data_IF_945639983448
#
_entry.id   IF_945639983448
#
_cell.length_a   1.000
_cell.length_b   1.000
_cell.length_c   1.000
_cell.angle_alpha   90.00
_cell.angle_beta   90.00
_cell.angle_gamma   90.00
#
_symmetry.space_group_name_H-M   'P 1'
#
loop_
_entity.id
_entity.type
_entity.pdbx_description
1 polymer ?
#
# COMPACT_ATOMS: atom_id res chain seq x y z
N UNK A 1 73.62 -19.70 61.63
CA UNK A 1 72.46 -18.95 61.79
C UNK A 1 72.32 -17.49 60.46
N UNK A 2 71.88 -18.15 59.52
CA UNK A 2 71.24 -17.30 57.90
C UNK A 2 70.04 -17.45 58.02
N UNK A 3 69.00 -16.61 58.50
CA UNK A 3 67.99 -16.79 58.18
C UNK A 3 67.01 -16.05 56.64
N UNK A 4 66.94 -16.96 55.60
CA UNK A 4 66.73 -16.67 54.49
C UNK A 4 65.22 -16.40 54.62
N UNK A 5 64.67 -14.75 54.91
CA UNK A 5 63.10 -14.01 54.85
C UNK A 5 62.68 -14.02 53.58
N UNK A 6 62.58 -15.17 52.62
CA UNK A 6 61.94 -15.52 51.38
C UNK A 6 60.32 -14.30 51.32
N UNK A 7 60.58 -13.12 50.99
CA UNK A 7 59.56 -12.33 50.67
C UNK A 7 58.93 -12.32 49.52
N UNK A 8 57.35 -13.28 49.97
CA UNK A 8 56.53 -13.20 48.39
C UNK A 8 56.00 -12.09 47.97
N UNK A 9 56.91 -12.00 46.38
CA UNK A 9 55.40 -10.90 45.65
C UNK A 9 54.66 -11.84 44.89
N UNK A 10 53.83 -10.90 45.38
CA UNK A 10 52.54 -11.15 45.64
C UNK A 10 52.43 -10.42 43.66
N UNK A 11 52.73 -11.10 42.54
CA UNK A 11 51.73 -10.77 41.41
C UNK A 11 50.41 -11.21 40.92
N UNK A 12 49.75 -9.96 40.96
CA UNK A 12 48.07 -10.23 40.66
C UNK A 12 48.10 -10.56 38.71
N UNK A 13 48.22 -11.91 38.68
CA UNK A 13 48.17 -12.42 37.11
C UNK A 13 46.26 -11.45 36.79
N UNK A 14 46.28 -11.12 36.39
CA UNK A 14 44.63 -10.92 35.70
C UNK A 14 44.79 -11.64 34.57
N UNK A 15 44.69 -12.53 34.42
CA UNK A 15 44.94 -13.50 33.26
C UNK A 15 42.67 -13.93 33.27
N UNK A 16 42.59 -13.12 32.13
CA UNK A 16 41.16 -13.57 31.41
C UNK A 16 40.92 -14.75 31.31
N UNK A 17 39.94 -15.75 31.77
CA UNK A 17 40.62 -17.16 31.44
C UNK A 17 39.73 -17.47 30.26
N UNK A 18 40.74 -18.10 29.59
CA UNK A 18 39.83 -18.26 27.64
C UNK A 18 38.66 -18.76 27.74
N UNK A 19 38.02 -19.19 28.37
CA UNK A 19 36.76 -19.35 29.19
C UNK A 19 35.67 -18.90 28.57
N UNK A 20 35.97 -17.59 28.67
CA UNK A 20 34.96 -16.28 28.21
C UNK A 20 35.02 -16.16 26.80
N UNK A 21 36.06 -17.12 26.40
CA UNK A 21 35.48 -16.60 24.92
C UNK A 21 34.30 -16.84 24.04
N UNK A 22 33.90 -18.55 24.46
CA UNK A 22 32.91 -19.50 24.09
C UNK A 22 31.57 -18.10 24.31
N UNK A 23 31.35 -17.45 25.60
CA UNK A 23 30.26 -16.44 25.33
C UNK A 23 30.39 -15.62 24.88
N UNK A 24 31.63 -14.86 24.74
CA UNK A 24 31.40 -13.44 23.94
C UNK A 24 31.10 -13.84 22.27
N UNK A 25 31.70 -14.70 21.81
CA UNK A 25 31.38 -15.58 20.61
C UNK A 25 30.21 -15.65 20.43
N UNK A 26 29.13 -16.62 21.22
CA UNK A 26 27.88 -16.35 21.29
C UNK A 26 27.31 -15.28 20.79
N UNK A 27 27.42 -14.59 22.22
CA UNK A 27 26.76 -13.24 22.06
C UNK A 27 27.26 -12.22 21.19
N UNK A 28 28.03 -12.33 20.07
CA UNK A 28 28.52 -11.61 18.64
C UNK A 28 27.46 -11.95 18.12
N UNK A 29 27.75 -13.67 17.99
CA UNK A 29 26.75 -14.43 16.71
C UNK A 29 25.45 -14.09 16.90
N UNK A 30 24.86 -13.74 18.16
CA UNK A 30 23.42 -13.42 18.59
C UNK A 30 23.30 -12.03 17.94
N UNK A 31 23.76 -11.65 18.15
CA UNK A 31 24.21 -9.80 17.90
C UNK A 31 24.03 -9.35 16.16
N UNK A 32 24.53 -10.30 15.71
CA UNK A 32 24.71 -10.04 14.30
C UNK A 32 23.53 -10.71 13.25
N UNK A 33 22.67 -12.35 14.42
CA UNK A 33 21.45 -13.01 13.66
C UNK A 33 20.40 -11.22 13.75
N UNK A 34 20.51 -11.27 14.72
CA UNK A 34 19.08 -9.75 15.03
C UNK A 34 19.55 -8.96 14.37
N UNK A 35 20.45 -8.27 13.71
CA UNK A 35 21.20 -7.24 13.04
C UNK A 35 20.75 -7.64 11.32
N UNK A 36 21.25 -8.95 11.54
CA UNK A 36 20.68 -9.58 10.19
C UNK A 36 19.32 -9.42 10.06
N UNK A 37 18.65 -10.13 10.49
CA UNK A 37 17.19 -10.52 10.66
C UNK A 37 16.37 -8.72 10.60
N UNK A 38 17.25 -7.59 10.69
CA UNK A 38 16.50 -6.49 10.69
C UNK A 38 16.93 -5.95 9.79
N UNK A 39 18.04 -5.97 9.24
CA UNK A 39 18.77 -5.38 8.22
C UNK A 39 18.03 -5.65 6.67
N UNK A 40 17.01 -6.50 6.61
CA UNK A 40 17.01 -7.70 5.30
C UNK A 40 15.37 -7.30 5.11
N UNK A 41 14.63 -7.36 6.68
CA UNK A 41 13.53 -6.54 6.50
C UNK A 41 12.96 -5.39 5.24
N UNK A 42 12.00 -5.39 4.51
CA UNK A 42 11.89 -4.86 3.23
C UNK A 42 10.83 -3.25 4.11
N UNK A 43 10.63 -2.40 3.05
CA UNK A 43 9.89 -1.42 4.07
C UNK A 43 8.27 -1.63 4.45
N UNK A 44 8.20 -1.06 5.98
CA UNK A 44 7.05 -1.09 6.15
C UNK A 44 5.96 0.18 6.12
N UNK A 45 5.14 -0.18 5.74
CA UNK A 45 3.64 0.89 5.23
C UNK A 45 2.92 0.56 6.10
N UNK A 46 1.78 1.80 6.68
CA UNK A 46 0.80 2.15 7.33
C UNK A 46 -0.28 2.20 6.33
N UNK A 47 -1.49 1.42 6.08
CA UNK A 47 -2.36 1.39 5.52
C UNK A 47 -3.76 1.95 6.36
N UNK A 48 -4.21 2.81 5.72
CA UNK A 48 -5.54 3.65 6.96
C UNK A 48 -6.92 3.01 5.83
N UNK A 49 -7.64 2.55 6.60
CA UNK A 49 -9.22 2.39 6.21
C UNK A 49 -10.45 2.28 7.15
N UNK A 50 -11.48 2.55 6.82
CA UNK A 50 -12.87 2.92 7.83
C UNK A 50 -13.57 1.33 7.97
N UNK A 51 -12.84 0.06 7.33
CA UNK A 51 -13.17 -1.46 8.09
C UNK A 51 -12.12 -2.05 6.67
N UNK A 52 -11.61 -3.11 7.69
CA UNK A 52 -10.80 -4.47 7.43
C UNK A 52 -10.93 -5.78 6.81
N UNK A 53 -12.49 -5.58 6.50
CA UNK A 53 -13.14 -6.45 6.19
C UNK A 53 -12.20 -7.81 5.11
N UNK A 54 -12.21 -8.80 5.67
CA UNK A 54 -12.00 -10.11 4.86
C UNK A 54 -9.90 -9.84 5.20
N UNK A 55 -9.73 -8.32 5.57
CA UNK A 55 -8.18 -8.68 5.92
C UNK A 55 -7.59 -9.58 7.21
N UNK A 56 -6.91 -10.61 6.90
CA UNK A 56 -5.93 -10.51 7.96
C UNK A 56 -4.75 -10.68 7.48
N UNK A 57 -3.88 -10.86 9.29
CA UNK A 57 -2.73 -10.05 9.51
C UNK A 57 -1.99 -11.82 9.62
N UNK A 58 -0.49 -11.95 8.41
CA UNK A 58 -0.28 -12.88 8.07
C UNK A 58 -0.79 -13.63 7.34
N UNK A 59 -1.51 -13.49 6.44
CA UNK A 59 -2.24 -14.26 5.19
C UNK A 59 -2.91 -13.25 4.16
N UNK A 60 -3.05 -12.18 4.37
CA UNK A 60 -3.79 -10.98 3.18
C UNK A 60 -1.94 -10.61 2.80
N UNK A 61 -2.17 -11.10 1.40
CA UNK A 61 -0.35 -10.56 0.80
C UNK A 61 -0.94 -9.06 0.32
N UNK A 62 -0.51 -8.38 -0.34
CA UNK A 62 -0.09 -7.32 -1.13
C UNK A 62 0.89 -7.55 -2.58
N UNK A 63 -0.23 -7.09 -3.75
CA UNK A 63 0.23 -7.77 -5.22
C UNK A 63 0.56 -6.47 -5.70
N UNK A 64 1.60 -6.39 -6.83
CA UNK A 64 1.53 -5.70 -7.94
C UNK A 64 1.48 -6.31 -9.14
N UNK A 65 0.35 -5.85 -10.06
CA UNK A 65 -0.08 -6.59 -11.31
C UNK A 65 0.20 -8.12 -10.90
N UNK A 66 -0.69 -8.32 -10.37
CA UNK A 66 -1.09 -9.78 -10.05
C UNK A 66 0.32 -10.88 -9.28
N UNK A 67 1.38 -9.87 -8.95
CA UNK A 67 2.87 -10.67 -8.04
C UNK A 67 2.83 -10.45 -6.33
N UNK A 68 3.32 -11.00 -6.34
CA UNK A 68 3.13 -10.78 -4.67
C UNK A 68 4.45 -10.06 -4.41
N UNK A 69 4.14 -8.57 -3.59
CA UNK A 69 5.54 -7.80 -2.75
C UNK A 69 4.98 -7.59 -1.78
N UNK A 70 4.38 -8.06 -1.22
CA UNK A 70 4.16 -7.91 0.36
C UNK A 70 3.59 -8.87 1.28
N UNK A 71 2.97 -8.70 2.31
CA UNK A 71 2.36 -9.46 3.09
C UNK A 71 1.52 -8.59 4.42
N UNK A 72 -0.01 -8.14 4.69
CA UNK A 72 -0.02 -7.71 5.57
C UNK A 72 0.29 -7.77 7.18
N UNK A 73 1.02 -7.07 7.98
CA UNK A 73 1.29 -7.74 9.37
C UNK A 73 0.42 -8.04 10.43
N UNK A 74 -0.34 -7.12 10.54
CA UNK A 74 -1.23 -6.52 11.57
C UNK A 74 -2.33 -5.86 10.68
N UNK A 75 -3.90 -5.59 11.68
CA UNK A 75 -5.06 -4.76 11.35
C UNK A 75 -5.37 -4.55 12.95
N UNK A 76 -5.21 -3.27 13.32
CA UNK A 76 -5.85 -2.54 14.38
C UNK A 76 -6.48 -1.49 14.41
N UNK A 77 -7.51 -1.31 15.06
CA UNK A 77 -8.31 -0.34 14.89
C UNK A 77 -7.79 0.91 15.82
N UNK A 78 -7.59 1.93 15.22
CA UNK A 78 -7.18 3.03 15.57
C UNK A 78 -7.65 3.52 17.26
N UNK A 79 -7.08 4.50 17.96
CA UNK A 79 -7.04 4.91 19.22
C UNK A 79 -8.14 5.28 19.73
N UNK A 80 -8.72 6.54 18.25
CA UNK A 80 -9.96 6.94 18.00
C UNK A 80 -11.10 6.33 17.68
N UNK A 81 -11.04 4.92 17.79
CA UNK A 81 -11.91 3.58 17.10
C UNK A 81 -12.75 4.50 15.98
N UNK A 82 -12.54 5.01 15.18
CA UNK A 82 -13.01 6.16 13.78
C UNK A 82 -12.79 5.11 12.76
N UNK A 83 -11.43 4.39 12.43
CA UNK A 83 -10.83 4.05 11.70
C UNK A 83 -9.57 2.74 12.12
N UNK A 84 -9.53 2.20 11.18
CA UNK A 84 -8.59 0.94 11.03
C UNK A 84 -6.81 0.92 10.83
N UNK A 85 -6.19 0.60 11.34
CA UNK A 85 -4.50 0.59 11.33
C UNK A 85 -4.25 -0.07 10.81
N UNK A 86 -4.03 -0.48 8.85
CA UNK A 86 -3.19 -1.72 9.04
C UNK A 86 -1.77 -1.82 8.77
N UNK A 87 -0.83 -2.91 9.63
CA UNK A 87 0.52 -2.58 9.36
C UNK A 87 0.87 -3.67 8.52
N UNK A 88 1.75 -3.14 7.15
CA UNK A 88 2.16 -4.22 6.10
C UNK A 88 3.45 -3.94 6.09
N UNK A 89 3.93 -5.41 5.51
CA UNK A 89 5.70 -4.83 5.19
C UNK A 89 5.29 -5.28 3.58
N UNK A 90 6.22 -4.68 2.30
CA UNK A 90 6.93 -5.42 1.65
C UNK A 90 8.14 -5.86 1.57
N UNK A 91 8.19 -6.79 0.38
CA UNK A 91 9.29 -7.54 0.14
C UNK A 91 10.54 -7.13 -0.07
N UNK A 92 11.54 -6.85 0.43
CA UNK A 92 12.81 -6.16 -0.05
C UNK A 92 13.43 -5.90 -1.18
N UNK A 93 13.48 -4.45 -1.31
CA UNK A 93 13.87 -4.35 -2.87
C UNK A 93 12.66 -3.59 -3.45
N UNK A 94 11.17 -3.57 -2.68
CA UNK A 94 10.35 -3.01 -3.11
C UNK A 94 10.14 -1.96 -2.66
N UNK A 95 10.59 -1.14 -2.11
CA UNK A 95 10.97 0.15 -2.00
C UNK A 95 10.39 1.25 -2.74
N UNK A 96 10.81 1.02 -4.05
CA UNK A 96 10.59 1.73 -5.52
C UNK A 96 9.38 1.73 -5.55
N UNK A 97 8.49 1.10 -5.08
CA UNK A 97 7.20 0.77 -5.09
C UNK A 97 6.59 1.95 -4.72
N UNK A 98 6.73 2.38 -3.33
CA UNK A 98 5.90 3.63 -2.98
C UNK A 98 6.68 5.12 -2.78
N UNK A 99 5.48 5.52 -3.39
CA UNK A 99 6.02 6.92 -3.76
C UNK A 99 4.95 7.97 -3.36
N UNK A 100 5.04 9.06 -3.19
CA UNK A 100 3.53 9.58 -2.52
C UNK A 100 2.50 9.56 -3.55
N UNK A 101 2.50 8.96 -4.93
CA UNK A 101 1.09 8.60 -5.42
C UNK A 101 1.19 7.15 -5.99
N UNK A 102 1.29 6.47 -5.21
CA UNK A 102 0.89 4.93 -4.73
C UNK A 102 -0.44 4.70 -4.01
N UNK A 103 -1.33 3.81 -4.91
CA UNK A 103 -2.55 3.36 -4.58
C UNK A 103 -2.63 2.19 -4.31
N UNK A 104 -3.52 2.41 -3.25
CA UNK A 104 -3.21 0.77 -3.08
C UNK A 104 -5.13 0.56 -2.08
N UNK A 105 -5.33 -0.58 -2.85
CA UNK A 105 -6.79 -1.01 -2.88
C UNK A 105 -6.72 -2.50 -2.69
N UNK A 106 -8.41 -2.52 -1.68
CA UNK A 106 -9.06 -4.33 -1.08
C UNK A 106 -8.99 -4.34 -2.95
N UNK A 107 -8.87 -6.10 -3.05
CA UNK A 107 -9.81 -6.48 -3.83
C UNK A 107 -10.18 -7.73 -3.58
N UNK A 108 -11.74 -7.91 -3.17
CA UNK A 108 -12.70 -9.00 -2.44
C UNK A 108 -13.42 -8.80 -3.63
N UNK A 109 -14.49 -9.82 -3.59
CA UNK A 109 -15.65 -10.28 -4.67
C UNK A 109 -16.63 -9.32 -4.31
N UNK A 110 -17.02 -8.83 -5.68
CA UNK A 110 -18.16 -7.57 -5.25
C UNK A 110 -19.38 -7.74 -6.94
N UNK A 111 -20.24 -7.77 -5.87
CA UNK A 111 -21.37 -7.78 -7.00
C UNK A 111 -22.16 -5.96 -7.32
N UNK A 112 -22.29 -5.47 -8.71
CA UNK A 112 -22.37 -4.00 -8.64
C UNK A 112 -23.57 -4.55 -9.90
N UNK A 113 -23.68 -3.30 -10.27
CA UNK A 113 -24.81 -2.63 -11.11
C UNK A 113 -24.29 -3.08 -12.67
N UNK A 114 -22.80 -3.13 -13.11
CA UNK A 114 -21.72 -3.52 -14.23
C UNK A 114 -21.62 -5.26 -13.95
N UNK A 115 -22.14 -5.64 -13.14
CA UNK A 115 -21.47 -7.40 -12.80
C UNK A 115 -20.91 -7.48 -11.79
N UNK A 116 -20.30 -8.99 -12.07
CA UNK A 116 -19.61 -9.31 -10.58
C UNK A 116 -17.75 -9.43 -11.30
N UNK A 117 -17.06 -8.97 -9.78
CA UNK A 117 -15.68 -8.64 -10.09
C UNK A 117 -14.90 -9.12 -9.01
N UNK A 118 -13.90 -10.15 -8.97
CA UNK A 118 -13.20 -10.25 -7.79
C UNK A 118 -13.15 -11.79 -7.83
N UNK A 119 -13.98 -12.56 -8.48
CA UNK A 119 -14.41 -13.89 -7.81
C UNK A 119 -12.86 -15.08 -7.93
N UNK A 120 -11.86 -14.55 -8.24
CA UNK A 120 -10.52 -14.88 -7.68
C UNK A 120 -10.63 -14.94 -6.23
N UNK A 121 -10.90 -14.16 -5.83
CA UNK A 121 -10.79 -14.06 -4.29
C UNK A 121 -11.38 -15.09 -3.38
N UNK A 122 -12.70 -15.69 -3.97
CA UNK A 122 -13.24 -16.98 -3.66
C UNK A 122 -12.47 -17.94 -2.76
N UNK A 123 -11.26 -18.05 -3.51
CA UNK A 123 -10.07 -19.25 -3.45
C UNK A 123 -9.36 -18.60 -2.84
N UNK A 124 -8.86 -18.00 -3.29
CA UNK A 124 -6.80 -17.09 -2.86
C UNK A 124 -7.25 -16.20 -1.66
N UNK A 125 -8.60 -15.93 -1.25
CA UNK A 125 -8.86 -14.80 -0.33
C UNK A 125 -8.85 -13.48 -0.64
N UNK A 126 -9.33 -12.59 -0.12
CA UNK A 126 -8.98 -10.93 -0.34
C UNK A 126 -7.35 -10.46 0.26
N UNK A 127 -7.14 -9.59 -0.90
CA UNK A 127 -5.76 -9.46 -1.14
C UNK A 127 -5.69 -7.75 -1.60
N UNK A 128 -4.79 -7.57 -1.27
CA UNK A 128 -4.78 -6.13 -1.19
C UNK A 128 -4.01 -6.09 -2.72
N UNK A 129 -4.61 -4.82 -3.80
CA UNK A 129 -3.40 -4.41 -4.71
C UNK A 129 -2.87 -3.38 -4.82
N UNK A 130 -1.54 -2.68 -5.39
CA UNK A 130 -0.47 -1.81 -5.24
C UNK A 130 -0.31 -1.42 -6.26
N UNK A 131 -0.58 -0.39 -6.48
CA UNK A 131 -0.33 0.34 -7.71
C UNK A 131 0.69 1.49 -7.69
N UNK A 132 2.15 1.17 -8.09
CA UNK A 132 2.79 2.20 -8.26
C UNK A 132 2.91 3.22 -8.42
N UNK A 133 3.60 4.21 -7.63
CA UNK A 133 3.58 5.91 -7.85
C UNK A 133 4.89 6.14 -8.90
N UNK A 134 4.93 7.46 -9.17
CA UNK A 134 6.24 7.93 -9.92
C UNK A 134 6.72 8.79 -9.35
N UNK A 135 5.61 10.29 -8.43
CA UNK A 135 6.12 10.86 -8.05
C UNK A 135 6.10 11.31 -6.48
N UNK A 136 7.06 12.08 -6.26
CA UNK A 136 7.20 12.17 -4.95
C UNK A 136 8.03 11.49 -3.60
N UNK A 137 8.40 11.24 -2.62
CA UNK A 137 9.24 10.68 -1.98
C UNK A 137 7.93 9.38 -1.02
N UNK A 138 8.38 8.47 -0.46
CA UNK A 138 7.71 7.28 -0.10
C UNK A 138 6.83 8.55 1.50
N UNK A 139 5.94 7.86 1.66
CA UNK A 139 4.86 8.44 3.05
C UNK A 139 4.94 6.87 3.93
N UNK A 140 4.73 7.67 4.88
CA UNK A 140 4.66 6.52 6.25
C UNK A 140 3.14 6.29 6.29
N UNK A 141 2.72 7.01 5.65
CA UNK A 141 1.03 6.41 5.79
C UNK A 141 0.31 6.50 4.75
N UNK A 142 -0.39 5.61 3.87
CA UNK A 142 -1.23 5.55 2.90
C UNK A 142 -2.90 5.58 2.94
N UNK A 143 -3.82 5.91 2.49
CA UNK A 143 -4.97 5.53 2.08
C UNK A 143 -4.99 4.25 1.80
N UNK A 144 -6.05 3.27 2.23
CA UNK A 144 -6.45 2.04 1.22
C UNK A 144 -8.23 2.15 0.95
N UNK A 145 -8.10 1.74 -0.45
CA UNK A 145 -9.19 2.18 -1.18
C UNK A 145 -9.83 0.86 -0.96
N UNK A 146 -11.44 1.13 -0.93
CA UNK A 146 -12.19 -0.25 -1.30
C UNK A 146 -12.46 -0.98 -2.07
N UNK A 147 -12.17 -0.34 -3.60
CA UNK A 147 -12.38 -0.24 -5.21
C UNK A 147 -11.25 0.01 -5.64
N UNK A 148 -11.16 -0.69 -6.92
CA UNK A 148 -9.54 -0.02 -7.92
C UNK A 148 -9.76 1.75 -8.01
N UNK A 149 -8.81 2.24 -8.14
CA UNK A 149 -9.57 3.82 -8.92
C UNK A 149 -9.81 3.67 -10.08
N UNK A 150 -10.81 4.30 -10.51
CA UNK A 150 -11.42 3.95 -12.08
C UNK A 150 -10.69 4.45 -13.46
N UNK A 151 -9.42 5.30 -12.42
CA UNK A 151 -8.65 5.05 -14.05
C UNK A 151 -7.27 6.13 -13.23
N UNK A 152 -6.49 4.95 -12.76
CA UNK A 152 -5.32 5.25 -13.08
C UNK A 152 -4.74 6.72 -12.45
N UNK A 153 -3.76 7.45 -12.31
CA UNK A 153 -2.69 8.19 -12.53
C UNK A 153 -2.06 8.62 -13.29
N UNK A 154 -1.37 7.13 -14.53
CA UNK A 154 -0.86 7.13 -15.38
C UNK A 154 -1.55 5.99 -16.36
N UNK A 155 -3.07 6.11 -16.38
CA UNK A 155 -3.92 5.93 -17.10
C UNK A 155 -3.79 6.71 -18.74
N UNK A 156 -3.21 6.48 -19.78
CA UNK A 156 -2.78 7.25 -21.10
C UNK A 156 -4.88 7.53 -21.33
N UNK A 157 -4.99 9.26 -21.54
CA UNK A 157 -6.10 9.40 -22.10
C UNK A 157 -6.29 11.00 -21.75
N UNK A 158 -7.72 11.22 -21.73
CA UNK A 158 -8.07 12.24 -21.33
C UNK A 158 -9.14 12.64 -20.40
N UNK A 159 -8.85 13.85 -19.50
CA UNK A 159 -10.38 13.97 -18.21
C UNK A 159 -10.93 15.37 -18.24
N UNK A 160 -12.10 14.75 -18.59
CA UNK A 160 -13.13 16.29 -19.18
C UNK A 160 -13.93 16.32 -18.09
N UNK A 161 -14.08 17.86 -17.32
CA UNK A 161 -14.92 18.16 -16.42
C UNK A 161 -16.49 18.56 -17.01
N UNK A 162 -17.50 17.72 -15.82
CA UNK A 162 -18.88 18.47 -17.10
C UNK A 162 -19.88 19.14 -16.00
N UNK A 163 -20.68 20.07 -16.08
CA UNK A 163 -21.67 20.41 -15.00
C UNK A 163 -23.09 20.17 -15.59
N UNK A 164 -23.35 19.92 -14.74
CA UNK A 164 -25.21 19.20 -14.59
C UNK A 164 -25.98 19.95 -13.54
N UNK A 165 -27.43 20.50 -13.83
CA UNK A 165 -28.03 21.13 -13.09
C UNK A 165 -28.83 19.80 -12.59
N UNK A 166 -28.85 18.55 -12.97
CA UNK A 166 -29.78 17.72 -12.62
C UNK A 166 -28.76 16.36 -11.59
N UNK A 167 -29.33 16.07 -10.18
CA UNK A 167 -28.32 15.21 -9.75
C UNK A 167 -29.09 13.21 -10.05
N UNK A 168 -28.24 12.87 -9.89
CA UNK A 168 -28.24 11.26 -9.81
C UNK A 168 -28.60 10.73 -11.20
N UNK A 169 -28.49 11.23 -12.47
CA UNK A 169 -27.95 10.53 -13.54
C UNK A 169 -26.72 9.89 -13.94
N UNK A 170 -25.88 10.16 -13.41
CA UNK A 170 -24.52 9.75 -13.16
C UNK A 170 -23.86 8.88 -12.40
N UNK A 171 -23.25 7.90 -12.11
CA UNK A 171 -22.89 7.34 -10.75
C UNK A 171 -20.93 6.99 -11.24
N UNK A 172 -19.89 6.75 -10.22
CA UNK A 172 -18.78 6.64 -10.72
C UNK A 172 -18.83 5.14 -11.25
N UNK A 173 -17.90 4.73 -12.23
CA UNK A 173 -17.98 3.93 -13.34
C UNK A 173 -18.62 4.37 -14.27
N UNK A 174 -20.12 4.60 -14.85
CA UNK A 174 -20.78 4.41 -15.91
C UNK A 174 -19.80 4.97 -17.24
N UNK A 175 -20.34 3.75 -18.03
CA UNK A 175 -19.56 4.33 -19.14
C UNK A 175 -19.81 5.52 -20.49
N UNK A 176 -18.58 6.13 -20.74
CA UNK A 176 -18.89 7.26 -21.96
C UNK A 176 -19.03 6.39 -22.66
N UNK A 177 -20.02 6.49 -23.61
CA UNK A 177 -19.98 6.37 -25.05
C UNK A 177 -19.67 6.74 -26.43
N UNK A 178 -19.38 6.76 -27.53
CA UNK A 178 -19.28 7.62 -28.34
C UNK A 178 -19.94 6.08 -29.67
N UNK A 179 -21.49 6.34 -29.94
CA UNK A 179 -22.11 5.74 -31.25
C UNK A 179 -22.27 4.33 -30.68
N UNK A 180 -22.68 4.32 -29.23
CA UNK A 180 -22.49 3.13 -28.52
C UNK A 180 -21.49 2.25 -28.25
N UNK A 181 -20.07 3.02 -28.24
CA UNK A 181 -19.05 1.90 -28.20
C UNK A 181 -18.52 2.91 -27.23
N UNK A 182 -18.07 1.57 -25.74
CA UNK A 182 -17.69 2.23 -24.58
C UNK A 182 -16.20 2.91 -25.28
N UNK A 183 -16.16 4.52 -24.46
CA UNK A 183 -14.76 5.46 -25.53
C UNK A 183 -14.00 6.01 -23.62
N UNK A 184 -14.58 5.28 -22.62
CA UNK A 184 -14.18 5.98 -21.25
C UNK A 184 -15.20 5.55 -20.56
N UNK A 185 -15.24 6.40 -19.12
CA UNK A 185 -16.18 5.54 -17.52
C UNK A 185 -16.26 7.34 -16.87
N UNK A 186 -16.78 7.74 -15.86
CA UNK A 186 -17.19 8.77 -15.19
C UNK A 186 -16.18 8.39 -14.21
N UNK A 187 -15.36 9.12 -13.60
CA UNK A 187 -14.38 8.82 -12.62
C UNK A 187 -14.57 9.47 -11.38
N UNK A 188 -15.30 10.67 -11.08
CA UNK A 188 -16.31 10.93 -9.72
C UNK A 188 -17.32 11.79 -10.25
N UNK A 189 -17.94 11.75 -9.29
CA UNK A 189 -19.29 12.60 -9.25
C UNK A 189 -19.33 13.57 -8.12
N UNK A 190 -19.20 14.34 -8.00
CA UNK A 190 -19.65 15.52 -6.78
C UNK A 190 -20.06 16.68 -6.82
N UNK A 191 -21.07 16.63 -6.05
CA UNK A 191 -22.34 17.56 -5.58
C UNK A 191 -21.66 19.09 -4.78
N UNK A 192 -21.69 20.25 -5.91
CA UNK A 192 -20.85 21.48 -5.48
C UNK A 192 -22.26 22.44 -4.89
N UNK A 193 -22.18 21.92 -3.34
CA UNK A 193 -23.55 22.77 -2.49
C UNK A 193 -23.63 24.30 -3.04
N UNK A 194 -22.55 24.82 -3.47
CA UNK A 194 -22.62 26.94 -3.22
C UNK A 194 -23.64 26.85 -5.17
N UNK A 195 -23.10 26.13 -6.40
CA UNK A 195 -23.67 25.86 -7.05
C UNK A 195 -24.61 25.37 -7.74
N UNK A 196 -25.28 24.18 -6.50
CA UNK A 196 -26.27 23.83 -7.08
C UNK A 196 -26.40 23.23 -7.63
N UNK A 197 -25.12 22.69 -8.24
CA UNK A 197 -24.80 21.86 -9.65
C UNK A 197 -23.93 20.44 -9.25
N UNK A 198 -23.79 19.80 -10.05
CA UNK A 198 -23.42 18.21 -10.22
C UNK A 198 -22.20 18.38 -11.16
N UNK A 199 -20.34 18.12 -10.44
CA UNK A 199 -19.72 18.48 -11.37
C UNK A 199 -19.49 16.69 -11.36
N UNK A 200 -19.34 16.29 -12.59
CA UNK A 200 -18.47 14.96 -12.88
C UNK A 200 -17.48 14.84 -13.51
N UNK A 201 -15.64 14.34 -13.22
CA UNK A 201 -15.04 13.96 -13.73
C UNK A 201 -15.51 12.76 -14.75
N UNK A 202 -15.16 13.09 -16.11
CA UNK A 202 -15.38 11.99 -16.88
C UNK A 202 -13.60 11.59 -17.42
N UNK A 203 -13.04 10.14 -17.49
CA UNK A 203 -12.00 9.73 -17.87
C UNK A 203 -12.59 9.15 -19.56
N UNK A 204 -11.40 9.71 -20.42
CA UNK A 204 -11.58 9.04 -21.67
C UNK A 204 -10.54 8.03 -22.03
N UNK A 205 -10.30 7.15 -22.47
CA UNK A 205 -9.10 6.31 -22.90
C UNK A 205 -8.73 6.78 -24.20
N UNK A 206 -7.68 6.71 -24.01
CA UNK A 206 -6.78 6.51 -25.00
C UNK A 206 -7.04 5.25 -26.14
N UNK A 207 -7.04 5.37 -27.29
CA UNK A 207 -6.86 6.33 -28.36
C UNK A 207 -8.02 7.19 -28.78
N UNK A 208 -9.34 7.18 -27.86
CA UNK A 208 -10.71 7.63 -28.28
C UNK A 208 -10.55 8.99 -27.36
N UNK A 209 -9.10 9.46 -26.89
CA UNK A 209 -8.90 10.89 -26.14
C UNK A 209 -9.13 11.72 -27.97
N UNK A 210 -8.94 11.53 -28.85
CA UNK A 210 -8.61 12.03 -30.29
C UNK A 210 -10.35 12.19 -30.37
N UNK A 211 -11.35 12.01 -30.16
CA UNK A 211 -12.58 11.96 -30.66
C UNK A 211 -13.32 13.23 -29.58
N UNK A 212 -12.93 13.73 -28.49
CA UNK A 212 -13.12 14.88 -27.97
C UNK A 212 -12.64 16.10 -28.00
N UNK A 213 -13.58 16.86 -29.27
CA UNK A 213 -12.94 17.85 -29.61
C UNK A 213 -13.50 19.36 -29.12
N UNK A 214 -13.39 20.62 -29.34
CA UNK A 214 -14.31 21.58 -28.90
C UNK A 214 -15.29 21.87 -29.32
N UNK A 215 -16.11 20.72 -29.91
CA UNK A 215 -17.35 20.85 -30.70
C UNK A 215 -18.09 19.82 -29.95
N UNK A 216 -17.63 19.31 -29.69
CA UNK A 216 -18.13 17.90 -28.63
C UNK A 216 -19.24 18.59 -27.88
N UNK A 217 -20.57 17.72 -27.87
CA UNK A 217 -21.36 18.12 -26.19
C UNK A 217 -21.86 16.37 -25.55
N UNK A 218 -21.74 16.15 -24.56
CA UNK A 218 -22.10 15.20 -23.92
C UNK A 218 -23.87 15.88 -23.19
N UNK A 219 -24.34 14.29 -23.85
CA UNK A 219 -25.87 14.19 -23.37
C UNK A 219 -26.29 13.24 -22.71
#
# INVERSE_FOLDING_TARGET
>A
MESNNGEAKIQKVKNWSPVWIFPIVTALIGAWVLFYHYSHQGPEVTLITANAEGIEGGKTTIKSRSVDVGVVESATLADDLTHVEIKARLNSGMEKLLHKDTVFWVVKPQIGREGISGLGTLLSGVYIELQPGAKGSKMDKYDLLDSPPLAPPDAKGIRVLLDSKKAGQLSPGDPVLFRGYRVGSVETSTFDTQKRNISYQLFINAPYDRLVTSNVRFW
#
